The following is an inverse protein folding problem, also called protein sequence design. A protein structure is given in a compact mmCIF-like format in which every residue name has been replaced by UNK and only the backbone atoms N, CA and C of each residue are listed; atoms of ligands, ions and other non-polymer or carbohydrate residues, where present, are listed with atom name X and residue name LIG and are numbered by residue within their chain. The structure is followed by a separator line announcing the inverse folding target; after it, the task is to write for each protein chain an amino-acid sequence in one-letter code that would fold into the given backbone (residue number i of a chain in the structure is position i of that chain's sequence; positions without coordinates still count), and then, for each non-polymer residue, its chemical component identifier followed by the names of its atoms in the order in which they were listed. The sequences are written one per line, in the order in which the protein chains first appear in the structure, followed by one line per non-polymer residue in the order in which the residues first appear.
data_IF_963249184453
#
_entry.id   IF_963249184453
#
_cell.length_a   1.000
_cell.length_b   1.000
_cell.length_c   1.000
_cell.angle_alpha   90.00
_cell.angle_beta   90.00
_cell.angle_gamma   90.00
#
_symmetry.space_group_name_H-M   'P 1'
#
loop_
_entity.id
_entity.type
_entity.pdbx_description
1 polymer ?
#
# COMPACT_ATOMS: atom_id res chain seq x y z
N UNK A 1 -14.11 49.21 36.41
CA UNK A 1 -13.25 48.21 37.24
C UNK A 1 -13.16 47.28 37.00
N UNK A 2 -12.93 46.69 35.94
CA UNK A 2 -11.91 44.75 36.13
C UNK A 2 -11.42 44.82 34.82
N UNK A 3 -10.48 44.14 34.51
CA UNK A 3 -9.36 43.61 33.65
C UNK A 3 -9.75 42.48 33.34
N UNK A 4 -9.31 41.48 32.50
CA UNK A 4 -8.47 40.36 31.92
C UNK A 4 -8.65 39.25 30.62
N UNK A 5 -8.13 40.25 29.57
CA UNK A 5 -7.36 38.60 28.74
C UNK A 5 -7.80 38.00 28.30
N UNK A 6 -7.62 38.03 26.62
CA UNK A 6 -6.73 37.65 25.65
C UNK A 6 -6.62 35.95 26.06
N UNK A 7 -7.24 35.03 24.62
CA UNK A 7 -7.43 34.39 24.67
C UNK A 7 -6.73 34.29 22.65
N UNK A 8 -5.33 34.15 22.81
CA UNK A 8 -4.63 34.25 21.53
C UNK A 8 -4.85 32.32 21.07
N UNK A 9 -5.19 31.89 20.55
CA UNK A 9 -5.30 30.65 20.19
C UNK A 9 -4.85 30.27 18.61
N UNK A 10 -3.82 30.90 17.72
CA UNK A 10 -2.91 30.10 16.78
C UNK A 10 -3.71 29.52 15.79
N UNK A 11 -4.25 30.52 14.88
CA UNK A 11 -4.14 29.88 13.46
C UNK A 11 -3.32 29.73 13.07
N UNK A 12 -2.86 27.83 12.93
CA UNK A 12 -1.94 27.09 12.20
C UNK A 12 -2.51 26.44 10.87
N UNK A 13 -3.14 27.50 10.00
CA UNK A 13 -3.27 27.67 8.76
C UNK A 13 -2.18 27.41 7.72
N UNK A 14 -1.16 25.75 8.30
CA UNK A 14 -0.46 25.31 7.33
C UNK A 14 -1.27 24.37 6.32
N UNK A 15 -1.35 25.12 5.54
CA UNK A 15 -2.22 24.68 4.24
C UNK A 15 -0.92 24.25 3.32
N UNK A 16 0.05 22.82 4.01
CA UNK A 16 0.92 22.24 3.22
C UNK A 16 -0.09 21.73 2.05
N UNK A 17 -0.49 22.09 1.06
CA UNK A 17 -0.40 20.83 0.21
C UNK A 17 0.96 20.27 -0.46
N UNK A 18 1.41 19.34 0.32
CA UNK A 18 2.13 18.07 0.12
C UNK A 18 1.58 17.51 -1.27
N UNK A 19 1.71 17.89 -2.40
CA UNK A 19 1.83 16.35 -2.90
C UNK A 19 1.97 15.47 -2.44
N UNK A 20 1.72 14.53 -1.59
CA UNK A 20 2.42 13.38 -1.17
C UNK A 20 2.53 12.67 -2.72
N UNK A 21 4.01 12.58 -3.63
CA UNK A 21 4.34 12.16 -4.21
C UNK A 21 4.07 10.68 -3.52
N UNK A 22 2.82 9.93 -3.92
CA UNK A 22 2.90 8.69 -3.48
C UNK A 22 4.28 7.85 -3.88
N UNK A 23 4.78 7.79 -3.15
CA UNK A 23 5.76 6.79 -3.52
C UNK A 23 5.12 5.17 -3.64
N UNK A 24 5.69 4.42 -3.98
CA UNK A 24 4.78 3.04 -3.88
C UNK A 24 4.57 2.49 -2.36
N UNK A 25 3.62 2.67 -2.05
CA UNK A 25 3.48 1.64 -0.45
C UNK A 25 3.97 0.37 -0.43
N UNK A 26 5.38 0.24 -0.24
CA UNK A 26 5.57 -1.42 0.26
C UNK A 26 4.90 -1.70 0.67
N UNK A 27 3.74 -2.48 0.47
CA UNK A 27 3.07 -3.14 1.28
C UNK A 27 3.32 -4.66 1.61
N UNK A 28 3.88 -3.77 3.07
CA UNK A 28 4.59 -4.86 3.66
C UNK A 28 3.72 -6.21 4.11
N UNK A 29 4.40 -7.19 3.48
CA UNK A 29 3.75 -8.70 3.76
C UNK A 29 3.57 -9.38 5.15
N UNK A 30 2.50 -10.03 5.49
CA UNK A 30 2.27 -9.97 6.84
C UNK A 30 3.00 -11.32 7.51
N UNK A 31 3.15 -11.28 8.27
CA UNK A 31 4.05 -12.15 9.46
C UNK A 31 3.10 -13.87 9.12
N UNK A 32 4.28 -14.64 8.34
CA UNK A 32 3.82 -15.87 8.53
C UNK A 32 3.40 -16.37 6.87
N UNK A 33 3.74 -15.70 5.63
CA UNK A 33 3.49 -15.32 4.79
C UNK A 33 4.73 -15.11 3.82
N UNK A 34 5.18 -15.68 2.98
CA UNK A 34 6.03 -15.81 2.05
C UNK A 34 5.74 -16.12 0.52
N UNK A 35 6.18 -14.50 -0.10
CA UNK A 35 6.47 -14.41 -1.41
C UNK A 35 7.28 -14.62 -1.92
N UNK A 36 7.28 -15.17 -3.47
CA UNK A 36 7.87 -15.32 -4.41
C UNK A 36 7.91 -14.96 -6.16
N UNK A 37 7.93 -13.64 -6.14
CA UNK A 37 7.20 -12.93 -7.43
C UNK A 37 5.71 -12.87 -6.88
N UNK A 38 4.72 -13.02 -8.07
CA UNK A 38 2.90 -12.89 -8.10
C UNK A 38 2.46 -14.18 -6.83
N UNK A 39 3.71 -15.29 -6.32
CA UNK A 39 3.21 -16.38 -5.82
C UNK A 39 3.26 -16.02 -4.39
N UNK A 40 2.14 -16.31 -3.32
CA UNK A 40 2.67 -16.07 -1.95
C UNK A 40 1.72 -17.65 -1.17
N UNK A 41 2.72 -17.95 -0.19
CA UNK A 41 2.32 -19.01 0.16
C UNK A 41 2.40 -18.88 1.82
N UNK A 42 0.77 -18.89 2.85
CA UNK A 42 1.01 -18.78 3.90
C UNK A 42 0.71 -20.01 4.93
N UNK A 43 1.59 -20.02 5.75
CA UNK A 43 2.36 -20.93 6.94
C UNK A 43 0.91 -20.61 8.07
N UNK A 44 0.25 -19.61 8.08
CA UNK A 44 -0.73 -20.04 9.11
C UNK A 44 -2.10 -20.34 9.07
N UNK A 45 -2.46 -20.47 10.37
CA UNK A 45 -3.71 -21.26 10.14
C UNK A 45 -5.01 -20.38 9.90
N UNK A 46 -4.73 -19.04 9.54
CA UNK A 46 -6.19 -17.88 9.24
C UNK A 46 -5.56 -17.75 8.09
N UNK A 47 -6.45 -17.06 7.48
CA UNK A 47 -6.19 -16.38 5.91
C UNK A 47 -5.74 -15.07 5.96
N UNK A 48 -4.89 -14.90 5.15
CA UNK A 48 -3.38 -13.59 5.05
C UNK A 48 -3.73 -12.80 3.95
N UNK A 49 -4.31 -11.38 3.96
CA UNK A 49 -4.20 -10.49 2.75
C UNK A 49 -2.91 -10.04 2.28
N UNK A 50 -2.35 -10.65 1.27
CA UNK A 50 -1.26 -9.70 1.03
C UNK A 50 -2.02 -8.83 0.36
N UNK A 51 -0.83 -8.02 0.44
CA UNK A 51 -1.41 -6.44 -0.27
C UNK A 51 -0.18 -5.82 -1.84
N UNK A 52 0.33 -5.86 -3.04
CA UNK A 52 0.77 -5.46 -3.14
C UNK A 52 0.50 -4.32 -4.25
N UNK A 53 1.85 -3.82 -5.37
CA UNK A 53 1.48 -3.08 -6.02
C UNK A 53 2.40 -3.30 -7.07
N UNK A 54 1.63 -3.48 -8.49
CA UNK A 54 2.18 -3.95 -10.09
C UNK A 54 2.49 -2.66 -10.44
N UNK A 55 3.85 -2.32 -10.81
CA UNK A 55 4.36 -1.26 -11.62
C UNK A 55 4.73 -1.79 -12.71
N UNK A 56 3.96 -1.05 -14.02
CA UNK A 56 4.18 -0.70 -15.38
C UNK A 56 5.08 -0.74 -15.55
N UNK A 57 5.74 -0.93 -16.67
CA UNK A 57 6.91 -0.11 -17.04
C UNK A 57 7.35 0.92 -17.75
N UNK A 58 6.13 1.80 -18.37
CA UNK A 58 5.76 2.83 -18.91
C UNK A 58 4.33 3.03 -18.64
N UNK A 59 4.13 3.26 -17.15
CA UNK A 59 2.74 3.50 -16.86
C UNK A 59 2.42 3.80 -15.39
N UNK A 60 1.22 4.15 -15.04
CA UNK A 60 0.51 3.91 -13.45
C UNK A 60 0.86 2.99 -12.92
N UNK A 61 0.92 2.67 -11.58
CA UNK A 61 0.60 1.80 -10.84
C UNK A 61 -0.67 1.47 -10.25
N UNK A 62 -0.36 0.11 -10.27
CA UNK A 62 -2.12 -0.12 -9.41
C UNK A 62 -1.66 -1.10 -8.05
N UNK A 63 -2.65 -0.74 -7.46
CA UNK A 63 -2.65 -1.64 -6.19
C UNK A 63 -3.40 -2.79 -6.21
N UNK A 64 -2.69 -3.79 -5.82
CA UNK A 64 -3.23 -5.15 -5.85
C UNK A 64 -3.23 -5.96 -4.54
N UNK A 65 -4.22 -6.63 -4.54
CA UNK A 65 -4.50 -7.64 -3.52
C UNK A 65 -4.73 -9.12 -3.35
N UNK A 66 -4.54 -9.87 -2.96
CA UNK A 66 -5.09 -11.38 -2.56
C UNK A 66 -5.38 -12.21 -1.34
N UNK A 67 -5.99 -13.04 -1.00
CA UNK A 67 -6.52 -13.52 0.36
C UNK A 67 -6.21 -15.12 -0.08
N UNK A 68 -4.38 -15.36 0.80
CA UNK A 68 -3.67 -16.68 0.57
C UNK A 68 -4.61 -17.47 1.78
N UNK A 69 -5.31 -18.35 1.46
CA UNK A 69 -5.64 -19.55 2.62
C UNK A 69 -4.52 -19.59 3.58
N UNK A 70 -4.90 -20.37 4.40
CA UNK A 70 -4.33 -20.86 5.28
C UNK A 70 -3.53 -22.21 5.05
N UNK A 71 -2.33 -22.27 5.43
CA UNK A 71 -1.38 -23.69 4.58
C UNK A 71 -2.07 -23.25 3.33
N UNK A 72 -1.71 -22.74 2.65
CA UNK A 72 -2.30 -22.82 1.20
C UNK A 72 -1.11 -21.33 0.29
N UNK A 73 -1.65 -21.44 -1.08
CA UNK A 73 -1.14 -20.57 -1.95
C UNK A 73 -2.57 -19.87 -2.59
N UNK A 74 -1.30 -18.62 -2.91
CA UNK A 74 -2.70 -17.73 -3.76
C UNK A 74 -1.43 -16.79 -4.64
N UNK A 75 -1.85 -16.70 -5.71
CA UNK A 75 -1.46 -15.54 -7.04
C UNK A 75 -1.76 -13.93 -7.06
N UNK A 76 -1.29 -13.27 -6.66
CA UNK A 76 -1.39 -11.94 -6.90
C UNK A 76 -2.20 -11.79 -8.17
N UNK A 77 -2.70 -11.01 -8.68
CA UNK A 77 -4.22 -11.10 -9.94
C UNK A 77 -2.77 -9.98 -10.90
N UNK A 78 -2.06 -10.66 -11.63
CA UNK A 78 -1.40 -9.44 -12.51
C UNK A 78 -2.20 -8.25 -13.22
N UNK A 79 -2.61 -7.03 -13.45
CA UNK A 79 -2.90 -6.25 -14.19
C UNK A 79 -2.23 -6.46 -15.54
N UNK A 80 -3.06 -5.91 -16.24
CA UNK A 80 -2.72 -5.76 -18.58
C UNK A 80 -2.25 -4.47 -17.72
N UNK A 81 -0.89 -4.53 -17.86
CA UNK A 81 -0.44 -2.76 -17.98
C UNK A 81 -0.47 -2.21 -19.57
N UNK A 82 -1.28 -0.89 -19.56
CA UNK A 82 -2.09 -1.17 -21.01
C UNK A 82 -0.62 -0.66 -21.57
N UNK A 83 0.63 -0.89 -21.38
CA UNK A 83 1.80 -0.76 -22.80
C UNK A 83 2.57 -2.03 -22.47
N UNK A 84 1.94 -3.18 -21.89
CA UNK A 84 1.84 -4.73 -22.25
C UNK A 84 3.18 -5.13 -21.38
N UNK A 85 3.55 -4.57 -20.49
CA UNK A 85 4.86 -5.47 -19.64
C UNK A 85 4.78 -4.72 -18.25
N UNK A 86 4.22 -5.62 -17.32
CA UNK A 86 4.53 -5.14 -15.74
C UNK A 86 6.32 -5.63 -15.77
N UNK A 87 6.58 -4.09 -15.27
CA UNK A 87 8.17 -4.27 -14.59
C UNK A 87 8.61 -5.11 -13.21
N UNK A 88 7.58 -4.99 -12.72
CA UNK A 88 7.44 -5.76 -11.23
C UNK A 88 6.19 -5.80 -10.60
N UNK A 89 6.44 -6.58 -9.02
CA UNK A 89 5.57 -6.58 -7.94
C UNK A 89 6.34 -5.47 -7.17
N UNK A 90 5.83 -5.32 -6.21
CA UNK A 90 6.29 -4.52 -4.82
C UNK A 90 5.31 -4.53 -3.60
N UNK A 91 6.13 -5.44 -2.76
CA UNK A 91 5.50 -5.49 -1.48
C UNK A 91 6.22 -5.28 -0.19
#
# INVERSE_FOLDING_TARGET
MKRLILAVASATALGGAAAAMAAPASAAIPPGVSCAGPACFNSTDEPQTVFGTEICQSGPQYAVSVVVPPNGSAVLPGYACPNGQPAGLVY
#
